data_IF_242703359898
#
_entry.id   IF_242703359898
#
_cell.length_a   1.000
_cell.length_b   1.000
_cell.length_c   1.000
_cell.angle_alpha   90.00
_cell.angle_beta   90.00
_cell.angle_gamma   90.00
#
_symmetry.space_group_name_H-M   'P 1'
#
loop_
_entity.id
_entity.type
_entity.pdbx_description
1 polymer ?
#
# COMPACT_ATOMS: atom_id res chain seq x y z
N UNK A 1 0.40 -1.88 -18.60
CA UNK A 1 0.00 -1.86 -17.17
C UNK A 1 1.33 -1.24 -16.08
N UNK A 2 1.55 -0.10 -15.89
CA UNK A 2 3.21 -0.79 -15.57
C UNK A 2 4.02 0.29 -14.46
N UNK A 3 2.30 0.27 -13.59
CA UNK A 3 2.45 1.60 -12.63
C UNK A 3 3.18 1.12 -11.12
N UNK A 4 3.84 -0.08 -11.21
CA UNK A 4 4.65 -1.13 -9.87
C UNK A 4 5.91 -0.79 -10.70
N UNK A 5 6.26 -0.61 -11.61
CA UNK A 5 7.69 -0.08 -12.03
C UNK A 5 8.03 1.14 -11.27
N UNK A 6 7.16 1.90 -11.85
CA UNK A 6 7.50 3.34 -11.63
C UNK A 6 7.45 3.66 -9.94
N UNK A 7 6.41 3.28 -9.46
CA UNK A 7 7.39 3.23 -7.92
C UNK A 7 8.11 2.34 -7.57
N UNK A 8 8.83 1.80 -8.06
CA UNK A 8 9.78 0.97 -7.97
C UNK A 8 11.03 2.05 -8.49
N UNK A 9 10.65 2.66 -9.09
CA UNK A 9 11.80 3.74 -9.56
C UNK A 9 11.59 5.24 -8.81
N UNK A 10 10.72 5.38 -7.95
CA UNK A 10 9.97 6.47 -7.03
C UNK A 10 9.64 7.67 -7.93
N UNK A 11 9.51 7.74 -9.22
CA UNK A 11 8.88 8.46 -9.99
C UNK A 11 7.47 8.74 -9.51
N UNK A 12 6.95 7.81 -8.04
CA UNK A 12 5.65 8.12 -7.58
C UNK A 12 5.80 8.69 -6.14
N UNK A 13 5.33 9.31 -5.79
CA UNK A 13 5.55 9.87 -4.29
C UNK A 13 4.37 10.19 -3.94
N UNK A 14 4.51 10.39 -2.52
CA UNK A 14 3.21 10.61 -1.69
C UNK A 14 3.39 11.96 -0.81
N UNK A 15 2.18 12.89 -0.91
CA UNK A 15 2.80 14.56 -0.67
C UNK A 15 2.72 14.51 1.32
N UNK A 16 3.15 15.05 1.50
CA UNK A 16 3.95 15.12 3.09
C UNK A 16 2.12 15.47 3.90
N UNK A 17 1.82 16.20 3.62
CA UNK A 17 -0.22 16.51 4.35
C UNK A 17 -0.72 15.38 4.45
N UNK A 18 -0.29 14.61 3.80
CA UNK A 18 -1.29 13.03 3.52
C UNK A 18 -1.33 12.08 4.90
N UNK A 19 -2.82 11.84 5.06
CA UNK A 19 -2.79 10.53 6.75
C UNK A 19 -1.76 9.02 5.82
N UNK A 20 -1.41 8.93 7.20
CA UNK A 20 -0.58 7.29 7.62
C UNK A 20 -1.77 6.39 6.45
N UNK A 21 -1.26 5.25 6.37
CA UNK A 21 -1.41 4.01 5.95
C UNK A 21 -2.68 3.35 6.70
N UNK A 22 -4.03 3.01 6.94
CA UNK A 22 -4.59 2.26 7.66
C UNK A 22 -5.70 1.06 7.68
N UNK A 23 -5.39 0.78 6.51
CA UNK A 23 -6.10 -0.20 5.96
C UNK A 23 -6.21 -1.98 6.60
N UNK A 24 -6.90 -2.13 7.20
CA UNK A 24 -6.69 -3.94 7.19
C UNK A 24 -6.72 -4.65 6.18
N UNK A 25 -6.41 -5.77 6.23
CA UNK A 25 -5.65 -7.05 5.28
C UNK A 25 -6.77 -7.20 4.47
N UNK A 26 -8.38 -7.10 5.12
CA UNK A 26 -9.68 -7.89 3.89
C UNK A 26 -9.89 -6.55 3.00
N UNK A 27 -9.48 -5.19 3.31
CA UNK A 27 -9.67 -4.22 2.60
C UNK A 27 -8.88 -4.06 1.32
N UNK A 28 -7.84 -4.45 1.75
CA UNK A 28 -6.41 -4.80 0.11
C UNK A 28 -6.84 -5.64 -0.39
N UNK A 29 -7.47 -7.28 -0.10
CA UNK A 29 -8.02 -8.62 -0.38
C UNK A 29 -8.82 -8.00 -1.44
N UNK A 30 -10.66 -7.20 -1.03
CA UNK A 30 -10.87 -6.80 -1.47
C UNK A 30 -10.56 -5.91 -2.92
N UNK A 31 -9.63 -4.57 -2.28
CA UNK A 31 -9.30 -3.99 -3.87
C UNK A 31 -8.75 -5.16 -5.03
N UNK A 32 -7.89 -6.27 -4.56
CA UNK A 32 -7.31 -7.42 -5.60
C UNK A 32 -8.42 -8.21 -5.84
N UNK A 33 -9.50 -8.70 -5.71
CA UNK A 33 -10.92 -8.91 -5.82
C UNK A 33 -11.41 -8.06 -7.07
N UNK A 34 -11.62 -7.27 -6.70
CA UNK A 34 -12.06 -5.77 -7.78
C UNK A 34 -11.44 -5.46 -8.97
N UNK A 35 -10.13 -5.57 -8.32
CA UNK A 35 -9.11 -5.47 -9.81
C UNK A 35 -9.08 -7.03 -11.02
N UNK A 36 -9.30 -7.85 -10.04
CA UNK A 36 -9.50 -8.90 -10.78
C UNK A 36 -10.62 -9.65 -11.91
N UNK A 37 -12.05 -8.83 -11.12
CA UNK A 37 -12.91 -9.04 -11.27
C UNK A 37 -13.32 -8.05 -12.93
N UNK A 38 -12.01 -7.01 -13.15
CA UNK A 38 -12.28 -6.14 -13.72
C UNK A 38 -12.98 -5.01 -13.75
N UNK A 39 -13.44 -4.65 -12.27
CA UNK A 39 -13.84 -3.10 -11.61
C UNK A 39 -12.56 -2.46 -12.23
N UNK A 40 -13.02 -1.22 -12.58
CA UNK A 40 -11.65 0.06 -12.45
C UNK A 40 -12.17 0.27 -10.96
N UNK A 41 -10.98 0.91 -10.66
CA UNK A 41 -10.96 1.37 -9.52
C UNK A 41 -10.92 2.80 -9.77
N UNK A 42 -11.90 3.51 -8.69
CA UNK A 42 -12.22 5.17 -9.22
C UNK A 42 -11.05 5.88 -9.66
N UNK A 43 -11.23 6.69 -10.18
CA UNK A 43 -9.58 7.99 -10.81
C UNK A 43 -9.39 8.23 -9.80
N UNK A 44 -7.75 8.38 -10.34
CA UNK A 44 -6.60 8.76 -9.38
C UNK A 44 -6.09 9.83 -9.82
N UNK A 45 -5.57 11.02 -9.02
CA UNK A 45 -5.05 12.14 -9.57
C UNK A 45 -3.85 12.37 -9.23
N UNK A 46 -2.66 12.26 -10.20
CA UNK A 46 -1.53 12.95 -10.02
C UNK A 46 -0.84 13.73 -10.81
N UNK A 47 -0.29 14.88 -9.96
CA UNK A 47 0.57 15.88 -10.10
C UNK A 47 1.86 15.72 -10.75
N UNK A 48 2.31 16.00 -12.03
CA UNK A 48 3.42 16.02 -12.42
C UNK A 48 4.36 17.06 -11.75
N UNK A 49 5.28 16.90 -10.56
CA UNK A 49 6.66 17.84 -10.65
C UNK A 49 7.72 17.92 -10.77
N UNK A 50 7.58 19.44 -11.45
CA UNK A 50 9.06 19.50 -12.04
C UNK A 50 9.84 20.77 -11.65
N UNK A 51 10.99 20.99 -12.09
CA UNK A 51 11.68 22.34 -12.09
C UNK A 51 11.45 22.38 -10.45
N UNK A 52 11.92 23.70 -9.71
CA UNK A 52 11.68 24.36 -8.63
C UNK A 52 10.60 24.46 -7.51
N UNK A 53 9.73 23.89 -8.35
CA UNK A 53 8.23 23.06 -7.37
C UNK A 53 8.69 21.93 -6.54
N UNK A 54 10.05 21.04 -6.89
CA UNK A 54 10.46 20.02 -5.82
C UNK A 54 10.82 20.74 -4.37
N UNK A 55 11.23 21.64 -4.40
CA UNK A 55 11.64 22.16 -3.32
C UNK A 55 10.94 22.50 -2.45
N UNK A 56 9.92 22.80 -2.63
CA UNK A 56 8.35 24.16 -2.31
C UNK A 56 7.67 22.45 -0.99
N UNK A 57 8.07 21.57 -1.42
CA UNK A 57 6.96 20.37 -0.84
C UNK A 57 7.71 19.12 0.02
N UNK A 58 7.15 18.90 1.07
CA UNK A 58 8.01 17.19 1.22
C UNK A 58 7.14 16.22 0.92
N UNK A 59 8.11 15.00 0.35
CA UNK A 59 7.54 13.68 -0.44
C UNK A 59 7.87 12.86 0.02
N UNK A 60 7.00 11.76 0.52
CA UNK A 60 7.83 10.40 0.65
C UNK A 60 7.50 9.42 -0.32
N UNK A 61 8.57 8.33 0.53
CA UNK A 61 7.89 6.90 -0.58
C UNK A 61 7.25 6.19 0.24
N UNK A 62 6.68 5.84 -0.88
CA UNK A 62 4.91 4.14 -0.09
C UNK A 62 6.23 3.38 0.66
N UNK A 63 5.27 2.68 1.33
CA UNK A 63 6.03 2.05 2.44
C UNK A 63 5.53 0.99 1.44
N UNK A 64 6.52 -0.31 1.78
CA UNK A 64 6.52 -1.80 1.12
C UNK A 64 6.29 -2.86 2.53
N UNK A 65 6.59 -2.34 3.71
CA UNK A 65 5.79 -3.14 4.80
C UNK A 65 4.57 -2.69 5.63
N UNK A 66 3.81 -2.82 6.13
CA UNK A 66 3.09 -2.45 7.17
C UNK A 66 2.89 -3.13 8.71
N UNK A 67 2.92 -2.79 9.64
CA UNK A 67 2.29 -3.69 10.39
C UNK A 67 1.32 -3.07 10.93
N UNK A 68 0.37 -3.56 11.60
CA UNK A 68 -1.13 -3.01 12.11
C UNK A 68 -0.84 -3.18 13.86
N UNK A 69 -1.32 -2.14 14.31
CA UNK A 69 -1.93 -1.92 15.99
C UNK A 69 -0.73 -2.58 16.57
N UNK A 70 0.64 -2.73 16.42
CA UNK A 70 1.73 -2.79 17.26
C UNK A 70 1.93 -1.91 18.03
N UNK A 71 1.83 -1.92 19.44
CA UNK A 71 1.72 -0.97 20.43
C UNK A 71 2.62 0.06 20.34
N UNK A 72 4.24 -0.28 20.15
CA UNK A 72 5.49 0.06 20.22
C UNK A 72 6.23 0.32 19.00
N UNK A 73 5.41 -0.07 18.12
CA UNK A 73 6.45 -0.05 16.77
C UNK A 73 5.18 0.46 15.43
N UNK A 74 5.38 1.51 15.12
CA UNK A 74 4.94 2.08 13.52
C UNK A 74 5.95 2.24 12.44
N UNK A 75 4.95 1.80 11.42
CA UNK A 75 5.69 2.02 9.93
C UNK A 75 5.64 3.15 9.42
N UNK A 76 6.28 4.27 9.19
CA UNK A 76 6.71 5.70 8.95
C UNK A 76 6.78 5.66 7.51
N UNK A 77 5.98 6.28 6.52
CA UNK A 77 6.92 6.91 5.15
C UNK A 77 7.96 7.24 5.25
N UNK A 78 8.86 6.82 4.39
CA UNK A 78 10.50 7.21 4.61
C UNK A 78 10.68 8.87 3.62
N UNK A 79 11.13 9.76 3.80
CA UNK A 79 11.10 11.00 3.64
C UNK A 79 12.06 10.67 2.36
N UNK A 80 11.91 11.37 0.71
CA UNK A 80 12.62 11.53 -0.12
C UNK A 80 13.17 12.64 -0.26
N UNK A 81 14.47 12.84 -0.14
CA UNK A 81 15.23 13.97 -0.77
C UNK A 81 14.55 14.32 -2.05
N UNK A 82 14.41 15.40 -2.57
CA UNK A 82 13.94 15.76 -3.80
C UNK A 82 14.83 16.42 -4.91
N UNK A 83 16.14 16.97 -3.91
CA UNK A 83 16.95 18.07 -4.46
C UNK A 83 17.85 17.98 -5.69
N UNK A 84 18.18 16.51 -5.97
CA UNK A 84 18.65 15.80 -6.89
C UNK A 84 17.83 14.84 -7.40
N UNK A 85 16.96 14.85 -7.85
CA UNK A 85 15.76 14.14 -8.05
C UNK A 85 15.03 14.37 -9.26
N UNK A 86 15.12 13.38 -10.27
CA UNK A 86 14.59 13.54 -11.52
C UNK A 86 13.37 13.63 -11.30
N UNK A 87 12.19 14.18 -12.71
CA UNK A 87 10.62 14.21 -12.39
C UNK A 87 9.92 13.44 -11.73
N UNK A 88 9.05 13.74 -11.13
CA UNK A 88 8.21 12.89 -11.00
C UNK A 88 6.68 12.79 -10.62
N UNK A 89 5.76 12.13 -10.31
CA UNK A 89 4.33 12.43 -10.25
C UNK A 89 4.42 12.16 -8.55
N UNK A 90 3.39 13.41 -8.00
CA UNK A 90 3.22 13.38 -6.39
C UNK A 90 2.00 12.90 -7.11
N UNK A 91 1.09 11.65 -5.99
CA UNK A 91 -0.04 11.12 -5.80
C UNK A 91 -1.24 12.64 -4.54
N UNK A 92 -1.85 12.99 -5.57
CA UNK A 92 -2.92 13.64 -4.58
C UNK A 92 -4.51 13.03 -4.45
N UNK A 93 -4.48 11.81 -4.97
CA UNK A 93 -5.72 10.96 -4.58
C UNK A 93 -5.33 9.89 -4.55
N UNK A 94 -6.33 8.95 -4.11
CA UNK A 94 -6.17 7.08 -4.77
C UNK A 94 -4.65 6.49 -3.83
N UNK A 95 -4.14 7.42 -2.60
CA UNK A 95 -3.23 7.35 -2.28
C UNK A 95 -2.51 5.45 -1.32
N UNK A 96 -3.96 5.60 -0.24
CA UNK A 96 -4.39 4.23 0.37
C UNK A 96 -4.15 3.03 -0.85
N UNK A 97 -4.94 3.18 -2.05
CA UNK A 97 -5.20 2.16 -2.78
C UNK A 97 -3.79 1.52 -3.27
N UNK A 98 -2.85 2.79 -4.18
CA UNK A 98 -1.62 2.61 -4.51
C UNK A 98 -0.65 1.82 -3.41
N UNK A 99 -0.79 2.65 -2.11
CA UNK A 99 0.00 1.64 -0.98
C UNK A 99 -0.72 0.54 -0.77
N UNK A 100 -1.89 0.04 -0.62
CA UNK A 100 -2.39 -1.46 -0.39
C UNK A 100 -2.25 -2.40 -1.93
N UNK A 101 -2.28 -2.00 -3.20
CA UNK A 101 -1.23 -2.42 -4.19
C UNK A 101 0.17 -2.98 -4.36
N UNK A 102 0.92 -2.16 -4.12
CA UNK A 102 2.10 -2.05 -3.44
C UNK A 102 2.71 -3.28 -2.84
N UNK A 103 2.07 -2.85 -1.56
CA UNK A 103 2.25 -4.15 -0.10
C UNK A 103 1.45 -5.30 -0.76
N UNK A 104 0.05 -5.56 -1.69
CA UNK A 104 -0.24 -6.85 -1.85
C UNK A 104 1.17 -7.28 -3.21
N UNK A 105 1.26 -6.78 -4.16
CA UNK A 105 2.07 -7.07 -5.31
C UNK A 105 3.52 -7.67 -4.60
N UNK A 106 3.83 -6.75 -3.80
CA UNK A 106 5.50 -6.98 -3.43
C UNK A 106 6.14 -6.51 -2.12
N UNK A 107 5.29 -6.44 -0.99
CA UNK A 107 5.37 -5.76 0.05
C UNK A 107 4.78 -7.39 0.78
N UNK A 108 5.02 -7.13 2.15
CA UNK A 108 4.70 -7.23 3.60
C UNK A 108 3.53 -6.65 4.46
N UNK A 109 2.57 -7.33 4.77
CA UNK A 109 1.64 -6.77 6.09
C UNK A 109 1.58 -7.92 7.59
N UNK A 110 1.72 -7.13 8.69
CA UNK A 110 1.64 -7.87 9.53
C UNK A 110 0.22 -7.20 10.30
N UNK A 111 0.15 -8.32 11.08
CA UNK A 111 -0.97 -8.43 12.36
C UNK A 111 -0.95 -9.25 12.87
N UNK A 112 -1.14 -8.12 14.29
CA UNK A 112 -1.05 -9.66 15.69
C UNK A 112 -1.55 -10.60 15.70
N UNK A 113 -0.97 -12.09 16.34
CA UNK A 113 -1.28 -13.12 16.45
C UNK A 113 -2.04 -13.48 17.94
N UNK A 114 -2.98 -14.36 17.49
CA UNK A 114 -4.16 -14.15 19.19
C UNK A 114 -3.02 -14.64 20.08
N UNK A 115 -3.75 -14.64 21.05
CA UNK A 115 -3.01 -14.78 22.51
C UNK A 115 -1.42 -14.77 22.55
N UNK A 116 -0.94 -13.72 22.06
CA UNK A 116 0.39 -13.36 21.88
C UNK A 116 0.71 -11.97 22.46
N UNK A 117 2.06 -11.33 22.86
CA UNK A 117 2.02 -10.10 23.15
C UNK A 117 1.65 -8.94 22.06
N UNK A 118 1.52 -7.86 22.41
CA UNK A 118 1.05 -6.57 21.78
C UNK A 118 2.22 -5.58 21.36
N UNK A 119 3.37 -6.38 21.97
CA UNK A 119 4.64 -5.51 21.74
C UNK A 119 4.91 -6.26 20.41
N UNK A 120 5.95 -5.20 19.48
CA UNK A 120 6.57 -5.60 17.92
C UNK A 120 7.59 -7.09 18.19
N UNK A 121 6.92 -8.13 17.45
CA UNK A 121 8.58 -9.15 17.25
C UNK A 121 7.85 -10.06 16.33
N UNK A 122 8.68 -10.80 15.64
CA UNK A 122 8.39 -12.06 14.46
C UNK A 122 7.71 -12.73 15.05
N UNK A 123 7.18 -12.86 16.33
CA UNK A 123 6.38 -13.89 16.74
C UNK A 123 4.78 -13.36 17.17
N UNK A 124 4.53 -12.01 17.55
CA UNK A 124 3.06 -11.43 17.72
C UNK A 124 2.75 -10.78 16.38
N UNK A 125 3.89 -10.36 15.67
CA UNK A 125 3.16 -9.60 14.27
C UNK A 125 3.98 -10.39 13.17
N UNK A 126 3.86 -11.48 12.74
CA UNK A 126 4.93 -12.19 11.75
C UNK A 126 4.14 -11.57 10.59
N UNK A 127 5.33 -11.23 9.75
CA UNK A 127 5.58 -10.59 7.95
C UNK A 127 4.50 -11.70 7.11
N UNK A 128 3.34 -11.23 6.58
CA UNK A 128 2.57 -12.17 5.36
C UNK A 128 2.32 -11.59 4.43
N UNK A 129 2.60 -12.20 2.97
CA UNK A 129 2.45 -11.61 1.77
C UNK A 129 0.90 -11.97 1.29
N UNK A 130 0.81 -11.81 0.09
CA UNK A 130 -1.01 -11.86 -0.01
C UNK A 130 -0.65 -12.77 -0.99
N UNK A 131 -1.58 -13.62 -0.93
CA UNK A 131 -2.37 -14.72 -1.85
C UNK A 131 -3.53 -15.05 -2.41
N UNK A 132 -3.51 -15.85 -3.32
CA UNK A 132 -5.00 -16.18 -4.14
C UNK A 132 -5.14 -17.10 -4.05
N UNK A 133 -6.44 -17.69 -3.45
CA UNK A 133 -6.77 -18.60 -3.13
C UNK A 133 -7.12 -19.66 -4.81
N UNK A 134 -6.76 -20.35 -5.40
CA UNK A 134 -7.01 -21.11 -6.31
C UNK A 134 -8.12 -22.00 -6.53
N UNK A 135 -8.16 -22.64 -5.20
CA UNK A 135 -8.82 -24.39 -5.39
C UNK A 135 -10.29 -23.62 -5.22
N UNK A 136 -10.60 -22.81 -4.41
CA UNK A 136 -11.86 -22.21 -3.87
C UNK A 136 -12.06 -20.93 -4.44
N UNK A 137 -13.44 -20.47 -5.28
CA UNK A 137 -13.65 -19.08 -5.37
C UNK A 137 -15.31 -18.69 -4.47
N UNK A 138 -14.87 -17.06 -3.88
CA UNK A 138 -15.78 -17.20 -3.21
C UNK A 138 -17.54 -17.61 -3.95
N UNK A 139 -18.26 -17.68 -3.04
CA UNK A 139 -19.42 -18.12 -3.45
C UNK A 139 -20.30 -16.62 -3.56
N UNK A 140 -21.10 -17.11 -4.35
CA UNK A 140 -21.84 -15.86 -5.17
C UNK A 140 -22.54 -15.03 -4.37
N UNK A 141 -22.86 -15.61 -3.13
CA UNK A 141 -23.63 -14.62 -1.74
C UNK A 141 -22.33 -13.84 -0.95
N UNK A 142 -21.07 -14.11 -1.18
CA UNK A 142 -20.80 -13.53 -0.57
C UNK A 142 -19.76 -12.14 -1.73
N UNK A 143 -19.68 -10.96 -0.88
CA UNK A 143 -19.33 -9.87 -1.96
C UNK A 143 -17.73 -9.56 -2.29
N UNK A 144 -17.07 -11.29 -2.56
CA UNK A 144 -16.18 -11.37 -3.60
C UNK A 144 -16.11 -12.53 -4.05
N UNK A 145 -16.07 -12.37 -5.28
CA UNK A 145 -15.22 -13.10 -6.31
C UNK A 145 -14.23 -14.31 -6.19
N UNK A 146 -12.93 -13.92 -5.61
CA UNK A 146 -12.02 -14.00 -5.44
C UNK A 146 -11.48 -14.08 -4.06
N UNK A 147 -10.58 -14.94 -3.68
CA UNK A 147 -10.18 -15.06 -2.11
C UNK A 147 -8.76 -14.83 -2.25
N UNK A 148 -8.52 -13.59 -1.43
CA UNK A 148 -7.12 -12.83 -0.96
C UNK A 148 -7.08 -13.02 0.26
N UNK A 149 -6.37 -13.96 0.89
CA UNK A 149 -5.25 -13.32 2.00
C UNK A 149 -3.60 -13.39 2.44
N UNK A 150 -3.58 -12.75 3.45
CA UNK A 150 -1.64 -12.65 4.19
C UNK A 150 -1.86 -13.73 4.92
#
# INVERSE_FOLDING_TARGET
MNNVEHINKNEYLLLAFQREFAWKSEQIGKLFDSLMCGYTTSSMLFWKVQGLTKAKWKFYEFINKFVLDAKDYTITNKFHNTSNSNDYFAILDGQHRLTALRIGISGTYSYHESRKSWEYSANSFPSRTLYLNISRTGLIDYDCKYLFKF
#
